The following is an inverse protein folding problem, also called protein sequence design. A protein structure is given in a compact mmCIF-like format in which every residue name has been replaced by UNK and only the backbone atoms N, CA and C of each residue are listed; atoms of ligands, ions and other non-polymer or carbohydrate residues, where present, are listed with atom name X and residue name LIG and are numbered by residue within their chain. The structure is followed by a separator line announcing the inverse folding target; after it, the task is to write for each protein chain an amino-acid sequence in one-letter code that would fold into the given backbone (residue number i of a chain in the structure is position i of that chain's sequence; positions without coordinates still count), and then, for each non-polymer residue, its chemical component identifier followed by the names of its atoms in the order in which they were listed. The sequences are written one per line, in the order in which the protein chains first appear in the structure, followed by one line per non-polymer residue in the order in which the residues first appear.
data_IF_715800386023
#
_entry.id   IF_715800386023
#
_cell.length_a   1.000
_cell.length_b   1.000
_cell.length_c   1.000
_cell.angle_alpha   90.00
_cell.angle_beta   90.00
_cell.angle_gamma   90.00
#
_symmetry.space_group_name_H-M   'P 1'
#
loop_
_entity.id
_entity.type
_entity.pdbx_description
1 polymer ?
#
# COMPACT_ATOMS: atom_id res chain seq x y z
N UNK A 1 -3.55 1.23 12.85
CA UNK A 1 -3.59 -0.10 12.63
C UNK A 1 -3.56 -0.79 13.33
N UNK A 2 -4.41 -1.72 14.18
CA UNK A 2 -4.56 -2.44 15.60
C UNK A 2 -3.84 -3.72 15.48
N UNK A 3 -2.91 -3.91 14.14
CA UNK A 3 -2.33 -5.27 13.91
C UNK A 3 -0.93 -5.05 14.57
N UNK A 4 -0.69 -3.94 14.24
CA UNK A 4 1.35 -3.72 13.98
C UNK A 4 2.03 -4.52 14.99
N UNK A 5 1.64 -4.36 16.13
CA UNK A 5 2.69 -5.30 17.17
C UNK A 5 2.42 -6.56 17.13
N UNK A 6 1.47 -6.98 16.61
CA UNK A 6 1.55 -8.65 15.93
C UNK A 6 2.04 -8.74 15.31
N UNK A 7 2.34 -8.13 13.70
CA UNK A 7 3.01 -8.04 12.76
C UNK A 7 3.64 -7.94 13.16
N UNK A 8 4.47 -7.35 13.60
CA UNK A 8 6.07 -6.90 14.72
C UNK A 8 6.63 -8.07 14.62
N UNK A 9 5.89 -8.58 16.02
CA UNK A 9 6.29 -9.95 16.43
C UNK A 9 6.23 -11.19 15.51
N UNK A 10 5.09 -11.14 14.59
CA UNK A 10 5.71 -12.71 13.62
C UNK A 10 6.98 -12.14 12.64
N UNK A 11 7.27 -11.30 12.28
CA UNK A 11 8.31 -10.64 11.47
C UNK A 11 9.77 -10.94 12.29
N UNK A 12 9.31 -10.87 13.49
CA UNK A 12 10.78 -11.16 14.76
C UNK A 12 11.01 -12.70 14.11
N UNK A 13 10.15 -13.51 14.53
CA UNK A 13 10.44 -14.92 14.46
C UNK A 13 11.26 -15.13 13.23
N UNK A 14 11.01 -14.83 11.86
CA UNK A 14 10.94 -15.30 10.78
C UNK A 14 12.50 -15.03 10.45
N UNK A 15 13.03 -16.07 9.61
CA UNK A 15 14.68 -15.99 9.47
C UNK A 15 14.69 -14.76 8.32
N UNK A 16 15.91 -14.72 8.70
CA UNK A 16 16.56 -12.68 7.95
C UNK A 16 16.74 -13.01 6.74
N UNK A 17 16.55 -13.87 6.03
CA UNK A 17 16.75 -14.14 4.59
C UNK A 17 15.58 -14.99 4.31
N UNK A 18 15.11 -13.89 3.57
CA UNK A 18 13.06 -14.31 3.21
C UNK A 18 13.12 -13.55 1.48
N UNK A 19 12.07 -14.02 1.24
CA UNK A 19 11.48 -13.15 -0.16
C UNK A 19 10.00 -12.83 0.72
N UNK A 20 9.76 -11.35 0.72
CA UNK A 20 8.58 -10.78 1.51
C UNK A 20 8.02 -10.22 0.05
N UNK A 21 6.48 -10.07 -0.12
CA UNK A 21 5.76 -9.24 -0.49
C UNK A 21 4.31 -8.84 0.47
N UNK A 22 4.53 -7.61 0.11
CA UNK A 22 3.39 -6.79 0.52
C UNK A 22 2.38 -6.47 -0.35
N UNK A 23 0.94 -7.03 -0.08
CA UNK A 23 -0.35 -6.49 -1.08
C UNK A 23 -0.89 -5.61 -0.66
N UNK A 24 -1.22 -4.43 -1.04
CA UNK A 24 -2.24 -3.38 -0.12
C UNK A 24 -3.28 -3.09 -1.81
N UNK A 25 -4.94 -3.10 -1.03
CA UNK A 25 -5.45 -2.13 -1.66
C UNK A 25 -5.77 -0.38 -1.79
N UNK A 26 -5.00 0.02 -0.88
CA UNK A 26 -5.13 1.20 -0.46
C UNK A 26 -3.57 2.03 -0.22
N UNK A 27 -3.00 2.71 -0.49
CA UNK A 27 -1.94 3.77 0.04
C UNK A 27 -1.82 4.36 0.87
N UNK A 28 -1.66 3.89 2.40
CA UNK A 28 -1.52 4.57 3.91
C UNK A 28 -0.34 4.39 3.84
N UNK A 29 -0.11 5.60 4.91
CA UNK A 29 1.65 6.14 5.46
C UNK A 29 1.85 4.86 6.19
N UNK A 30 0.77 3.61 7.04
CA UNK A 30 1.44 2.64 7.64
C UNK A 30 1.47 1.70 6.87
N UNK A 31 1.07 1.29 5.75
CA UNK A 31 1.29 0.27 4.64
C UNK A 31 2.54 1.08 3.92
N UNK A 32 3.51 1.99 4.14
CA UNK A 32 4.30 2.37 3.70
C UNK A 32 5.40 2.21 4.80
N UNK A 33 5.58 2.58 6.32
CA UNK A 33 5.98 2.03 7.19
C UNK A 33 6.26 0.69 7.40
N UNK A 34 5.03 -0.08 7.20
CA UNK A 34 4.93 -1.58 7.02
C UNK A 34 6.15 -1.97 6.20
N UNK A 35 6.07 -1.57 4.83
CA UNK A 35 7.04 -2.25 3.83
C UNK A 35 8.16 -1.48 4.25
N UNK A 36 8.87 -0.94 4.76
CA UNK A 36 10.30 -0.42 5.23
C UNK A 36 10.65 -1.50 6.17
N UNK A 37 9.88 -1.85 7.40
CA UNK A 37 10.08 -2.74 8.68
C UNK A 37 10.07 -4.05 8.02
N UNK A 38 9.30 -4.53 6.88
CA UNK A 38 8.59 -5.72 6.59
C UNK A 38 10.19 -6.61 5.62
N UNK A 39 9.77 -5.49 4.55
CA UNK A 39 10.75 -5.90 2.82
C UNK A 39 12.37 -5.06 2.90
N UNK A 40 13.12 -6.50 2.71
CA UNK A 40 14.90 -5.92 1.92
C UNK A 40 14.75 -5.99 0.76
N UNK A 41 14.99 -4.12 0.46
CA UNK A 41 15.15 -3.98 -1.27
C UNK A 41 13.91 -4.08 -1.98
N UNK A 42 13.04 -3.46 -1.11
CA UNK A 42 11.55 -3.59 -2.12
C UNK A 42 11.31 -2.81 -3.32
N UNK A 43 10.50 -3.32 -4.27
CA UNK A 43 10.17 -3.35 -5.16
C UNK A 43 8.75 -2.67 -5.58
N UNK A 44 8.56 -1.56 -5.26
CA UNK A 44 7.02 -1.33 -5.64
C UNK A 44 6.78 -1.19 -7.47
N UNK A 45 5.49 -1.96 -7.47
CA UNK A 45 4.31 -1.85 -8.35
C UNK A 45 3.12 -1.32 -7.98
N UNK A 46 2.92 -0.85 -8.48
CA UNK A 46 1.14 0.08 -8.35
C UNK A 46 0.45 0.23 -9.60
N UNK A 47 -0.55 -0.16 -9.60
CA UNK A 47 -2.01 -0.26 -10.66
C UNK A 47 -2.80 0.79 -10.42
N UNK A 48 -2.86 2.09 -11.26
CA UNK A 48 -3.76 3.24 -10.95
C UNK A 48 -5.25 2.44 -11.67
N UNK A 49 -5.75 3.04 -10.84
CA UNK A 49 -7.14 2.52 -11.56
C UNK A 49 -7.58 3.82 -12.64
N UNK A 50 -7.62 3.53 -13.97
CA UNK A 50 -8.62 5.17 -14.90
C UNK A 50 -9.63 4.80 -14.47
N UNK A 51 -9.98 5.91 -13.89
CA UNK A 51 -11.57 6.69 -13.70
C UNK A 51 -11.68 7.13 -15.46
N UNK A 52 -12.62 6.38 -15.99
CA UNK A 52 -12.99 6.82 -17.63
C UNK A 52 -12.81 8.54 -17.61
N UNK A 53 -11.05 9.02 -18.16
CA UNK A 53 -11.47 10.52 -18.42
C UNK A 53 -12.51 11.29 -19.43
N UNK A 54 -13.38 11.76 -18.57
CA UNK A 54 -14.36 12.70 -19.20
C UNK A 54 -13.69 13.97 -19.39
N UNK A 55 -13.22 14.32 -20.50
CA UNK A 55 -12.65 15.08 -21.02
C UNK A 55 -12.20 16.67 -19.93
N UNK A 56 -11.20 17.07 -20.39
CA UNK A 56 -10.53 18.65 -20.32
C UNK A 56 -10.05 19.03 -18.76
N UNK A 57 -8.79 19.44 -19.22
CA UNK A 57 -8.15 20.64 -18.21
C UNK A 57 -7.36 19.45 -17.26
N UNK A 58 -6.20 20.15 -17.12
CA UNK A 58 -5.10 20.16 -16.00
C UNK A 58 -5.26 20.79 -14.81
N UNK A 59 -5.35 19.67 -14.01
CA UNK A 59 -5.20 20.15 -12.26
C UNK A 59 -4.70 19.06 -11.58
N UNK A 60 -3.55 20.01 -11.21
CA UNK A 60 -2.87 18.48 -10.08
C UNK A 60 -3.99 18.63 -8.97
N UNK A 61 -4.33 17.04 -8.78
CA UNK A 61 -5.20 16.89 -7.58
C UNK A 61 -5.05 15.84 -6.81
N UNK A 62 -4.45 15.73 -5.75
CA UNK A 62 -3.84 14.99 -4.48
C UNK A 62 -4.41 13.87 -4.88
N UNK A 63 -3.95 12.48 -5.20
CA UNK A 63 -3.75 11.51 -5.65
C UNK A 63 -4.66 10.42 -4.56
N UNK A 64 -5.39 10.76 -4.04
CA UNK A 64 -6.86 10.01 -3.67
C UNK A 64 -6.31 8.31 -4.20
N UNK A 65 -5.92 7.57 -3.63
CA UNK A 65 -5.52 6.20 -4.31
C UNK A 65 -6.31 4.97 -3.53
N UNK A 66 -7.64 5.56 -3.11
CA UNK A 66 -8.62 4.77 -2.84
C UNK A 66 -9.70 4.01 -3.97
N UNK A 67 -9.32 2.82 -4.22
CA UNK A 67 -10.37 2.15 -5.57
C UNK A 67 -11.70 2.98 -5.78
N UNK A 68 -11.77 2.88 -6.58
CA UNK A 68 -13.65 3.14 -6.92
C UNK A 68 -14.94 2.53 -6.63
N UNK A 69 -14.04 1.15 -6.72
CA UNK A 69 -15.32 0.12 -5.60
C UNK A 69 -15.34 0.29 -4.24
N UNK A 70 -14.22 0.58 -3.35
CA UNK A 70 -14.53 0.87 -2.31
C UNK A 70 -15.45 2.04 -1.50
N UNK A 71 -16.63 1.83 -1.77
CA UNK A 71 -17.68 2.73 -0.95
C UNK A 71 -17.90 2.04 0.64
N UNK A 72 -17.11 3.21 1.47
CA UNK A 72 -17.40 2.96 2.79
C UNK A 72 -18.76 3.56 3.48
N UNK A 73 -19.34 2.75 3.94
CA UNK A 73 -20.69 3.42 4.33
C UNK A 73 -20.11 3.31 6.14
#
# INVERSE_FOLDING_TARGET
MGFQRQITSIISRLPKLRRTGLFSATQTEAVEELSKAGLRNPVRVEVRAESKPLNNSSQDSGSSKTPSGLHIE
#
